data_IF_237066359236
#
_entry.id   IF_237066359236
#
_cell.length_a   1.000
_cell.length_b   1.000
_cell.length_c   1.000
_cell.angle_alpha   90.00
_cell.angle_beta   90.00
_cell.angle_gamma   90.00
#
_symmetry.space_group_name_H-M   'P 1'
#
loop_
_entity.id
_entity.type
_entity.pdbx_description
1 polymer ?
#
# COMPACT_ATOMS: atom_id res chain seq x y z
N UNK A 1 17.47 47.61 -14.43
CA UNK A 1 17.40 46.77 -12.90
C UNK A 1 15.87 46.46 -12.99
N UNK A 2 15.88 45.34 -12.83
CA UNK A 2 13.78 44.70 -13.26
C UNK A 2 13.71 43.91 -11.55
N UNK A 3 13.50 44.52 -10.99
CA UNK A 3 13.04 43.58 -9.48
C UNK A 3 11.28 43.02 -9.85
N UNK A 4 11.54 41.49 -10.03
CA UNK A 4 10.19 41.17 -9.95
C UNK A 4 10.20 40.57 -8.76
N UNK A 5 9.11 40.31 -7.68
CA UNK A 5 8.52 40.44 -6.44
C UNK A 5 7.81 38.70 -6.74
N UNK A 6 8.73 37.46 -6.13
CA UNK A 6 8.18 35.95 -6.50
C UNK A 6 7.32 36.17 -5.39
N UNK A 7 6.02 36.02 -5.71
CA UNK A 7 4.92 36.07 -4.09
C UNK A 7 4.63 34.26 -4.44
N UNK A 8 5.28 33.69 -3.55
CA UNK A 8 5.71 32.14 -2.70
C UNK A 8 4.07 32.03 -2.66
N UNK A 9 3.18 30.85 -3.22
CA UNK A 9 1.99 30.82 -2.43
C UNK A 9 2.06 29.68 -1.57
N UNK A 10 1.82 30.23 -0.17
CA UNK A 10 2.05 29.44 1.09
C UNK A 10 0.55 28.24 0.68
N UNK A 11 0.70 27.19 0.46
CA UNK A 11 -0.45 26.25 0.40
C UNK A 11 -0.34 25.68 2.33
N UNK A 12 -1.38 26.23 2.96
CA UNK A 12 -1.54 25.86 4.44
C UNK A 12 -2.58 25.00 4.06
N UNK A 13 -2.16 23.36 4.48
CA UNK A 13 -2.74 22.15 4.71
C UNK A 13 -3.13 22.14 6.35
N UNK A 14 -4.63 22.67 6.64
CA UNK A 14 -5.41 22.52 7.60
C UNK A 14 -6.40 21.25 7.71
N UNK A 15 -5.37 19.86 7.64
CA UNK A 15 -6.80 19.12 8.20
C UNK A 15 -7.06 18.79 9.24
N UNK A 16 -8.43 19.96 9.60
CA UNK A 16 -9.31 19.59 10.97
C UNK A 16 -10.19 18.56 10.86
N UNK A 17 -9.25 17.18 11.69
CA UNK A 17 -9.99 15.94 12.10
C UNK A 17 -10.90 16.43 13.83
N UNK A 18 -12.26 16.80 13.60
CA UNK A 18 -12.59 16.87 14.97
C UNK A 18 -13.96 15.90 14.92
N UNK A 19 -14.00 15.40 15.68
CA UNK A 19 -15.15 14.54 16.30
C UNK A 19 -16.31 13.43 15.21
N UNK A 20 -16.26 12.67 16.34
CA UNK A 20 -17.82 12.33 17.01
C UNK A 20 -17.11 10.64 18.04
N UNK A 21 -17.28 11.22 19.30
CA UNK A 21 -17.63 10.44 20.41
C UNK A 21 -18.56 9.28 20.23
N UNK A 22 -18.47 8.11 20.61
CA UNK A 22 -19.27 7.23 21.33
C UNK A 22 -18.55 6.43 22.58
N UNK A 23 -18.41 6.56 23.99
CA UNK A 23 -18.85 6.12 25.26
C UNK A 23 -19.37 4.50 24.96
N UNK A 24 -18.78 3.69 25.55
CA UNK A 24 -19.36 2.58 25.90
C UNK A 24 -18.65 2.27 27.57
N UNK A 25 -19.09 1.65 28.57
CA UNK A 25 -18.90 2.00 29.96
C UNK A 25 -18.39 0.73 30.09
N UNK A 26 -17.28 -0.23 30.55
CA UNK A 26 -17.44 -1.76 30.84
C UNK A 26 -17.79 -1.46 32.20
N UNK A 27 -18.72 -2.06 32.86
CA UNK A 27 -19.38 -2.33 34.12
C UNK A 27 -19.97 -3.95 33.71
N UNK A 28 -19.31 -5.20 33.82
CA UNK A 28 -19.93 -6.27 34.32
C UNK A 28 -20.86 -6.97 33.98
N UNK A 29 -21.34 -8.35 34.43
CA UNK A 29 -20.71 -9.33 35.65
C UNK A 29 -22.05 -10.43 35.06
N UNK A 30 -21.25 -11.68 35.55
CA UNK A 30 -21.69 -13.31 35.75
C UNK A 30 -22.40 -14.21 34.90
N UNK A 31 -21.84 -14.94 34.65
CA UNK A 31 -22.64 -16.43 34.12
C UNK A 31 -24.03 -16.84 35.04
N UNK A 32 -24.64 -17.48 34.60
CA UNK A 32 -25.56 -18.92 35.06
C UNK A 32 -25.75 -19.89 33.74
N UNK A 33 -25.01 -20.91 34.03
CA UNK A 33 -25.87 -22.30 33.73
C UNK A 33 -27.02 -22.46 33.35
N UNK A 34 -27.05 -23.40 31.56
CA UNK A 34 -28.05 -24.43 32.11
C UNK A 34 -27.58 -25.64 30.80
N UNK A 35 -28.29 -26.36 31.28
CA UNK A 35 -27.87 -27.51 31.27
C UNK A 35 -28.49 -28.37 30.08
N UNK A 36 -28.37 -29.54 29.28
CA UNK A 36 -29.00 -30.61 28.19
C UNK A 36 -29.88 -30.53 27.31
N UNK A 37 -29.95 -31.16 25.83
CA UNK A 37 -29.33 -32.43 25.48
C UNK A 37 -30.01 -32.83 24.02
N UNK A 38 -29.39 -33.81 23.35
CA UNK A 38 -30.21 -34.65 22.76
C UNK A 38 -30.62 -34.04 20.39
N UNK A 39 -30.15 -34.86 19.78
CA UNK A 39 -29.84 -35.44 18.64
C UNK A 39 -30.69 -34.73 17.67
N UNK A 40 -30.52 -34.85 16.69
CA UNK A 40 -31.25 -35.12 15.24
C UNK A 40 -31.68 -33.43 14.70
N UNK A 41 -31.01 -33.90 12.88
CA UNK A 41 -31.75 -33.89 11.60
C UNK A 41 -31.78 -32.44 11.31
N UNK A 42 -30.70 -32.02 9.71
CA UNK A 42 -31.38 -31.44 9.11
C UNK A 42 -31.96 -30.17 8.65
N UNK A 43 -31.40 -28.94 8.39
CA UNK A 43 -31.44 -28.16 7.03
C UNK A 43 -30.76 -27.86 6.53
N UNK A 44 -30.87 -27.58 5.09
CA UNK A 44 -29.65 -26.48 4.60
C UNK A 44 -29.77 -24.99 4.30
N UNK A 45 -29.27 -24.08 4.66
CA UNK A 45 -28.80 -23.01 4.60
C UNK A 45 -28.16 -22.65 3.50
N UNK A 46 -27.31 -22.35 2.10
CA UNK A 46 -26.30 -21.68 2.08
C UNK A 46 -26.69 -20.46 2.33
N UNK A 47 -25.69 -19.86 3.80
CA UNK A 47 -24.78 -18.76 3.39
C UNK A 47 -23.42 -18.67 2.74
N UNK A 48 -23.22 -19.07 1.85
CA UNK A 48 -21.80 -18.63 1.52
C UNK A 48 -21.89 -16.93 1.33
N UNK A 49 -21.65 -16.37 2.68
CA UNK A 49 -20.87 -14.85 2.41
C UNK A 49 -19.90 -15.11 3.23
N UNK A 50 -18.98 -14.33 1.73
CA UNK A 50 -18.43 -13.31 1.59
C UNK A 50 -17.30 -13.31 1.96
N UNK A 51 -16.45 -13.26 2.68
CA UNK A 51 -14.95 -12.73 2.66
C UNK A 51 -13.56 -13.10 2.16
N UNK A 52 -14.24 -12.67 0.46
CA UNK A 52 -12.52 -13.24 -0.32
C UNK A 52 -11.65 -12.40 0.22
N UNK A 53 -11.73 -12.18 1.73
CA UNK A 53 -9.77 -11.62 1.97
C UNK A 53 -8.97 -12.09 1.47
N UNK A 54 -8.85 -12.36 0.08
CA UNK A 54 -7.52 -12.61 0.13
C UNK A 54 -6.27 -11.72 -0.23
N UNK A 55 -6.07 -11.45 1.26
CA UNK A 55 -4.89 -11.13 1.25
C UNK A 55 -3.91 -12.15 1.12
N UNK A 56 -3.39 -11.87 -0.14
CA UNK A 56 -2.13 -12.35 -0.85
C UNK A 56 -1.16 -12.63 -0.01
N UNK A 57 -1.41 -14.06 0.60
CA UNK A 57 -0.35 -14.61 1.04
C UNK A 57 0.96 -14.13 0.92
N UNK A 58 2.09 -13.60 1.36
CA UNK A 58 3.22 -13.63 0.53
C UNK A 58 3.48 -14.87 0.51
N UNK A 59 3.65 -15.02 -1.07
CA UNK A 59 4.32 -16.44 -1.20
C UNK A 59 5.89 -16.93 -0.83
N UNK A 60 5.99 -17.61 0.48
CA UNK A 60 7.15 -18.01 0.83
C UNK A 60 8.10 -18.34 -0.37
N UNK A 61 9.39 -17.82 -0.66
CA UNK A 61 10.68 -18.29 -1.09
C UNK A 61 10.95 -18.47 -2.68
N UNK A 62 10.06 -17.87 -3.27
CA UNK A 62 11.20 -17.64 -4.74
C UNK A 62 12.24 -17.17 -4.75
N UNK A 63 13.51 -16.76 -5.50
CA UNK A 63 14.72 -16.01 -4.99
C UNK A 63 14.14 -14.98 -5.97
N UNK A 64 13.83 -14.03 -5.00
CA UNK A 64 13.62 -12.56 -6.09
C UNK A 64 14.67 -12.56 -7.14
N UNK A 65 13.82 -11.99 -7.93
CA UNK A 65 15.08 -11.62 -9.28
C UNK A 65 15.59 -10.29 -9.31
N UNK A 66 16.77 -10.42 -8.73
CA UNK A 66 17.36 -9.04 -8.46
C UNK A 66 16.95 -7.66 -9.18
N UNK A 67 16.36 -7.74 -10.68
CA UNK A 67 15.64 -6.81 -11.92
C UNK A 67 14.51 -6.32 -10.87
N UNK A 68 13.92 -7.33 -10.05
CA UNK A 68 12.44 -7.02 -9.03
C UNK A 68 12.63 -6.53 -7.72
N UNK A 69 13.55 -6.50 -7.59
CA UNK A 69 14.34 -6.12 -6.13
C UNK A 69 14.33 -4.85 -6.22
N UNK A 70 15.13 -4.23 -7.45
CA UNK A 70 15.95 -3.46 -7.69
C UNK A 70 14.65 -2.03 -7.84
N UNK A 71 13.59 -2.82 -8.79
CA UNK A 71 12.46 -2.15 -8.71
C UNK A 71 11.52 -1.79 -7.55
N UNK A 72 11.69 -2.64 -6.69
CA UNK A 72 10.97 -2.51 -5.14
C UNK A 72 12.03 -1.47 -4.27
N UNK A 73 13.04 -1.78 -4.74
CA UNK A 73 13.88 -0.82 -3.71
C UNK A 73 13.86 0.67 -4.30
N UNK A 74 13.60 1.29 -5.59
CA UNK A 74 13.20 2.25 -5.96
C UNK A 74 12.08 3.07 -5.81
N UNK A 75 11.15 2.05 -5.75
CA UNK A 75 9.67 2.80 -5.06
C UNK A 75 9.48 2.71 -3.78
N UNK A 76 10.21 2.02 -2.90
CA UNK A 76 10.80 2.50 -1.64
C UNK A 76 11.27 3.77 -1.71
N UNK A 77 12.56 4.26 -2.16
CA UNK A 77 12.90 5.45 -2.04
C UNK A 77 11.99 6.92 -2.77
N UNK A 78 11.37 6.14 -3.90
CA UNK A 78 10.26 7.09 -4.39
C UNK A 78 9.06 7.77 -3.82
N UNK A 79 8.63 6.62 -2.21
CA UNK A 79 7.52 6.97 -1.27
C UNK A 79 8.47 7.49 0.02
N UNK A 80 9.94 7.50 -0.17
CA UNK A 80 10.30 8.28 1.06
C UNK A 80 10.52 9.59 0.66
N UNK A 81 10.80 9.77 -0.80
CA UNK A 81 10.82 11.21 -0.88
C UNK A 81 12.73 11.39 -1.58
N UNK A 82 13.05 10.46 -1.32
CA UNK A 82 14.33 10.65 -2.29
C UNK A 82 14.41 10.17 -3.53
N UNK A 83 13.65 11.12 -4.24
CA UNK A 83 13.88 11.11 -5.90
C UNK A 83 15.08 10.69 -6.75
N UNK A 84 15.93 11.43 -5.91
CA UNK A 84 17.76 11.46 -6.67
C UNK A 84 18.17 9.77 -6.43
N UNK A 85 18.11 9.19 -5.65
CA UNK A 85 18.24 7.90 -4.95
C UNK A 85 17.36 6.91 -5.93
N UNK A 86 15.78 6.89 -5.96
CA UNK A 86 14.91 6.30 -6.85
C UNK A 86 15.05 6.53 -8.18
N UNK A 87 15.75 7.63 -9.27
CA UNK A 87 15.94 7.84 -10.37
C UNK A 87 17.39 6.67 -10.39
N UNK A 88 18.26 6.63 -9.44
CA UNK A 88 19.81 6.20 -9.79
C UNK A 88 19.65 4.68 -9.51
N UNK A 89 18.81 4.15 -9.20
CA UNK A 89 18.14 2.89 -9.10
C UNK A 89 17.63 2.35 -10.31
N UNK A 90 16.61 3.07 -10.75
CA UNK A 90 15.65 3.16 -11.74
C UNK A 90 16.86 2.80 -13.19
N UNK A 91 17.24 3.72 -13.37
CA UNK A 91 18.58 3.70 -14.38
C UNK A 91 19.52 2.65 -14.58
N UNK A 92 19.55 2.23 -13.39
CA UNK A 92 20.31 1.00 -12.83
C UNK A 92 19.61 -0.18 -13.48
N UNK A 93 18.28 -0.11 -13.15
CA UNK A 93 17.50 -0.90 -13.34
C UNK A 93 17.22 -1.49 -15.29
N UNK A 94 17.09 -0.29 -15.56
CA UNK A 94 16.67 -0.17 -16.95
C UNK A 94 18.33 -0.26 -17.92
N UNK A 95 19.20 -0.14 -16.91
CA UNK A 95 20.60 -0.59 -17.56
C UNK A 95 21.18 -2.02 -17.85
N UNK A 96 20.19 -2.62 -17.37
CA UNK A 96 20.30 -4.26 -16.90
C UNK A 96 19.58 -5.32 -18.49
N UNK A 97 19.91 -6.63 -18.79
CA UNK A 97 19.34 -7.19 -19.80
C UNK A 97 18.03 -7.75 -18.93
N UNK A 98 16.98 -6.72 -19.69
CA UNK A 98 15.09 -6.93 -18.92
C UNK A 98 14.39 -8.18 -19.90
N UNK A 99 15.34 -8.49 -20.94
CA UNK A 99 14.68 -9.23 -21.84
C UNK A 99 13.81 -10.45 -21.45
N UNK A 100 12.79 -10.29 -22.01
CA UNK A 100 10.97 -10.83 -21.36
C UNK A 100 10.57 -10.40 -19.94
N UNK A 101 11.26 -9.89 -19.59
CA UNK A 101 10.28 -8.53 -18.91
C UNK A 101 10.16 -7.32 -18.76
N UNK A 102 9.36 -7.09 -20.25
CA UNK A 102 9.29 -5.92 -20.65
C UNK A 102 7.86 -5.31 -19.69
N UNK A 103 6.90 -6.35 -18.69
CA UNK A 103 6.08 -5.46 -17.52
C UNK A 103 7.07 -4.71 -16.56
N UNK A 104 8.34 -5.35 -16.42
CA UNK A 104 9.13 -4.58 -15.52
C UNK A 104 9.76 -3.47 -16.06
N UNK A 105 10.55 -3.22 -17.11
CA UNK A 105 11.15 -2.37 -18.40
C UNK A 105 9.91 -1.38 -18.09
N UNK A 106 8.66 -1.23 -18.58
CA UNK A 106 7.44 -0.26 -18.76
C UNK A 106 7.22 0.43 -17.07
N UNK A 107 6.98 -0.42 -16.46
CA UNK A 107 6.95 0.30 -14.99
C UNK A 107 8.36 0.98 -14.17
N UNK A 108 9.38 0.63 -14.39
CA UNK A 108 10.40 1.65 -14.64
C UNK A 108 10.69 2.70 -15.39
N UNK A 109 10.00 2.28 -16.31
CA UNK A 109 10.25 3.58 -17.20
C UNK A 109 8.74 4.78 -16.87
N UNK A 110 7.99 4.39 -16.48
CA UNK A 110 6.78 5.01 -16.30
C UNK A 110 7.56 5.85 -15.22
N UNK A 111 8.16 4.97 -13.95
CA UNK A 111 8.18 5.80 -12.43
C UNK A 111 8.98 6.43 -12.50
N UNK A 112 10.39 6.73 -14.12
CA UNK A 112 11.37 7.30 -13.92
C UNK A 112 10.56 8.54 -14.87
N UNK A 113 9.81 8.38 -15.61
CA UNK A 113 9.37 9.63 -16.29
C UNK A 113 8.22 10.10 -15.06
N UNK A 114 7.32 10.01 -14.24
CA UNK A 114 7.51 10.74 -12.99
C UNK A 114 8.40 11.19 -11.83
N UNK A 115 9.20 10.81 -11.82
CA UNK A 115 10.09 11.12 -10.88
C UNK A 115 11.14 12.80 -11.85
N UNK A 116 11.14 12.47 -12.81
CA UNK A 116 11.87 13.51 -13.70
C UNK A 116 10.64 14.71 -13.66
N UNK A 117 9.78 14.22 -13.86
CA UNK A 117 8.68 15.54 -14.22
C UNK A 117 8.22 16.57 -12.71
N UNK A 118 8.75 15.79 -11.42
CA UNK A 118 9.12 16.50 -10.14
C UNK A 118 10.18 16.94 -9.73
N UNK A 119 11.38 16.60 -10.57
CA UNK A 119 12.68 17.07 -10.46
C UNK A 119 12.68 18.44 -10.92
N UNK A 120 11.42 18.69 -12.43
CA UNK A 120 11.70 20.21 -12.98
C UNK A 120 11.45 21.11 -12.23
#
# INVERSE_FOLDING_TARGET
MKNRRLILPMLALSLGLAGCQDTEEDTGTETPTEETADEEDSTTDSATSGVNDEEAMPTEGEPSDPDYVLLEEAKDEYYSGDLETAEEKLNQLLGNDLSGKELLEAEAEDLLEEISQQLE
#
